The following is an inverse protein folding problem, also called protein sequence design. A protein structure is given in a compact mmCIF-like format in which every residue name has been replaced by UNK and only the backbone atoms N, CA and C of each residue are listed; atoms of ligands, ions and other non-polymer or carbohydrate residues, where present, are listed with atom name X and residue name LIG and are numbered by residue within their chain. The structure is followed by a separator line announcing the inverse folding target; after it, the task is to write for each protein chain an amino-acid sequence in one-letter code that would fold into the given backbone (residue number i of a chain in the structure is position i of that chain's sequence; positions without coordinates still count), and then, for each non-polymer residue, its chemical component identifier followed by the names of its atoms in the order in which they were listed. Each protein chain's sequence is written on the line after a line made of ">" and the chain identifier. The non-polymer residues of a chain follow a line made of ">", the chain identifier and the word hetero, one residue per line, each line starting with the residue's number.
data_IF_329795105088
#
_entry.id   IF_329795105088
#
_cell.length_a   1.000
_cell.length_b   1.000
_cell.length_c   1.000
_cell.angle_alpha   90.00
_cell.angle_beta   90.00
_cell.angle_gamma   90.00
#
_symmetry.space_group_name_H-M   'P 1'
#
loop_
_entity.id
_entity.type
_entity.pdbx_description
1 polymer ?
#
# COMPACT_ATOMS: atom_id res chain seq x y z
N UNK A 1 4.80 3.71 -5.48
CA UNK A 1 3.64 3.27 -4.98
C UNK A 1 2.69 2.04 -5.53
N UNK A 2 1.85 1.70 -5.13
CA UNK A 2 1.11 0.46 -5.98
C UNK A 2 -0.25 0.70 -5.28
N UNK A 3 -1.53 0.57 -6.65
CA UNK A 3 -2.90 0.38 -6.23
C UNK A 3 -3.62 -0.99 -6.79
N UNK A 4 -3.19 -1.33 -8.25
CA UNK A 4 -3.49 -2.54 -8.66
C UNK A 4 -2.50 -3.39 -9.28
N UNK A 5 -1.23 -3.25 -8.69
CA UNK A 5 -0.24 -4.10 -9.17
C UNK A 5 0.03 -5.35 -8.20
N UNK A 6 -0.35 -6.57 -8.52
CA UNK A 6 -0.14 -8.23 -8.09
C UNK A 6 1.51 -8.36 -8.23
N UNK A 7 2.43 -7.71 -9.50
CA UNK A 7 3.81 -7.91 -9.70
C UNK A 7 4.71 -7.24 -8.69
N UNK A 8 4.45 -6.05 -8.44
CA UNK A 8 4.71 -4.94 -7.66
C UNK A 8 4.99 -5.67 -6.48
N UNK A 9 3.78 -6.42 -6.17
CA UNK A 9 3.75 -7.32 -4.73
C UNK A 9 4.68 -8.39 -4.71
N UNK A 10 4.52 -9.04 -5.70
CA UNK A 10 5.61 -10.82 -5.69
C UNK A 10 6.86 -10.19 -5.33
N UNK A 11 7.23 -8.27 -5.74
CA UNK A 11 8.62 -8.26 -5.96
C UNK A 11 9.21 -7.45 -4.52
N UNK A 12 8.05 -7.72 -3.52
CA UNK A 12 8.14 -6.94 -2.10
C UNK A 12 9.46 -6.63 -1.25
N UNK A 13 10.44 -8.33 -1.36
CA UNK A 13 11.54 -8.43 -0.73
C UNK A 13 12.75 -7.92 -1.26
N UNK A 14 12.54 -7.48 -3.10
CA UNK A 14 13.59 -6.90 -4.19
C UNK A 14 13.33 -5.81 -3.60
N UNK A 15 12.04 -4.68 -3.94
CA UNK A 15 11.85 -3.80 -3.59
C UNK A 15 12.08 -3.17 -2.31
N UNK A 16 12.08 -4.36 -1.16
CA UNK A 16 12.17 -3.66 0.27
C UNK A 16 10.89 -3.45 0.73
N UNK A 17 10.61 -3.99 1.73
CA UNK A 17 9.64 -3.50 2.93
C UNK A 17 9.49 -2.24 2.90
N UNK A 18 9.74 -1.04 3.52
CA UNK A 18 10.20 0.08 3.42
C UNK A 18 9.68 0.82 2.58
N UNK A 19 9.72 0.59 1.87
CA UNK A 19 10.21 1.46 0.29
C UNK A 19 8.88 1.16 -0.58
N UNK A 20 7.67 0.67 -0.18
CA UNK A 20 6.50 0.44 -0.49
C UNK A 20 4.80 0.89 -0.18
N UNK A 21 4.31 2.28 -0.65
CA UNK A 21 3.40 2.35 -0.21
C UNK A 21 2.16 1.89 -0.91
N UNK A 22 0.93 1.66 -0.48
CA UNK A 22 -0.44 1.41 -1.01
C UNK A 22 -1.01 2.73 -1.84
N UNK A 23 -1.30 3.05 -2.89
CA UNK A 23 -2.43 4.45 -2.86
C UNK A 23 -3.89 4.01 -3.85
N UNK A 24 -4.53 4.68 -3.71
CA UNK A 24 -5.89 4.49 -4.55
C UNK A 24 -6.13 5.04 -6.11
N UNK A 25 -5.31 6.18 -6.33
CA UNK A 25 -4.98 6.89 -7.23
C UNK A 25 -6.50 7.75 -8.25
N UNK A 26 -7.27 8.25 -7.16
CA UNK A 26 -8.84 9.22 -7.27
C UNK A 26 -8.09 9.96 -7.72
N UNK A 27 -8.89 10.79 -8.68
CA UNK A 27 -10.47 10.55 -9.27
C UNK A 27 -9.73 9.56 -10.52
N UNK A 28 -8.37 9.08 -11.27
CA UNK A 28 -7.76 8.90 -12.17
C UNK A 28 -9.20 7.79 -13.00
N UNK A 29 -9.23 7.53 -13.91
CA UNK A 29 -10.12 6.29 -14.47
C UNK A 29 -9.64 5.11 -14.39
N UNK A 30 -8.61 4.80 -13.80
CA UNK A 30 -8.02 3.24 -13.59
C UNK A 30 -7.93 3.49 -12.33
N UNK A 31 -8.16 4.51 -11.06
CA UNK A 31 -8.29 4.42 -9.94
C UNK A 31 -9.30 2.67 -9.53
N UNK A 32 -9.12 2.60 -8.09
CA UNK A 32 -9.77 1.52 -7.99
C UNK A 32 -10.85 1.80 -6.51
N UNK A 33 -11.13 3.42 -6.90
CA UNK A 33 -12.40 4.02 -6.36
C UNK A 33 -13.62 3.38 -6.93
N UNK A 34 -14.66 2.58 -6.48
CA UNK A 34 -15.14 2.78 -4.90
C UNK A 34 -14.41 1.72 -4.13
N UNK A 35 -13.73 0.66 -5.23
CA UNK A 35 -13.85 -0.70 -4.65
C UNK A 35 -11.96 -0.47 -3.63
N UNK A 36 -11.39 -0.02 -3.58
CA UNK A 36 -10.68 0.23 -3.53
C UNK A 36 -9.78 -0.49 -1.75
N UNK A 37 -10.76 -0.48 -0.71
CA UNK A 37 -10.55 -1.37 -0.08
C UNK A 37 -10.56 -2.86 0.19
N UNK A 38 -11.64 -3.64 -0.83
CA UNK A 38 -11.97 -4.71 -1.48
C UNK A 38 -10.18 -5.20 -2.92
N UNK A 39 -10.11 -4.02 -2.90
CA UNK A 39 -9.01 -4.02 -3.77
C UNK A 39 -7.57 -4.56 -3.03
N UNK A 40 -7.16 -3.65 -1.86
CA UNK A 40 -6.40 -3.74 -0.94
C UNK A 40 -6.27 -5.07 -0.20
N UNK A 41 -7.40 -5.80 0.10
CA UNK A 41 -7.87 -6.73 0.81
C UNK A 41 -7.31 -7.74 0.00
N UNK A 42 -7.74 -8.00 -1.20
CA UNK A 42 -7.46 -9.22 -2.10
C UNK A 42 -5.64 -9.08 -2.46
N UNK A 43 -5.14 -7.98 -2.43
CA UNK A 43 -3.91 -8.21 -2.86
C UNK A 43 -3.48 -8.32 -1.79
N UNK A 44 -3.51 -7.67 -0.51
CA UNK A 44 -2.12 -7.39 0.67
C UNK A 44 -2.75 -8.94 1.72
N UNK A 45 -4.32 -9.31 2.31
CA UNK A 45 -5.01 -9.77 2.72
C UNK A 45 -3.83 -10.94 3.33
N UNK A 46 -3.19 -11.28 2.80
CA UNK A 46 -2.63 -13.01 2.93
C UNK A 46 -0.82 -12.62 3.82
N UNK A 47 -1.01 -11.46 3.39
CA UNK A 47 0.65 -10.68 4.25
C UNK A 47 0.36 -10.68 5.74
N UNK A 48 1.73 -10.67 6.34
CA UNK A 48 1.46 -10.14 8.21
C UNK A 48 1.23 -8.79 7.84
N UNK A 49 0.72 -8.72 9.41
CA UNK A 49 -0.22 -7.72 9.97
C UNK A 49 0.87 -6.53 10.18
N UNK A 50 1.73 -6.64 10.13
CA UNK A 50 3.14 -5.60 10.46
C UNK A 50 3.44 -4.94 8.95
N UNK A 51 3.65 -6.25 8.28
CA UNK A 51 3.95 -5.60 6.61
C UNK A 51 3.18 -5.00 6.57
N UNK A 52 1.67 -5.21 6.38
CA UNK A 52 0.25 -4.41 5.83
C UNK A 52 0.02 -3.11 6.38
N UNK A 53 1.00 -3.12 7.86
CA UNK A 53 0.96 -1.79 8.60
C UNK A 53 1.72 -1.23 8.23
N UNK A 54 3.11 -1.24 7.29
CA UNK A 54 3.53 -0.17 6.77
C UNK A 54 3.16 -0.14 5.67
N UNK A 55 2.58 -1.24 4.85
CA UNK A 55 2.41 -0.45 2.93
C UNK A 55 1.53 0.13 3.16
N UNK A 56 0.21 -0.05 3.86
CA UNK A 56 -0.88 0.90 4.27
C UNK A 56 -0.35 2.40 4.61
N UNK A 57 0.49 2.85 5.50
CA UNK A 57 0.32 3.62 6.49
C UNK A 57 1.73 4.10 6.71
N UNK A 58 2.25 2.92 7.44
CA UNK A 58 4.23 3.52 7.97
C UNK A 58 4.94 4.36 7.32
N UNK A 59 4.78 3.61 5.79
CA UNK A 59 6.03 4.16 4.91
C UNK A 59 5.61 5.33 4.69
N UNK A 60 4.41 5.71 4.10
CA UNK A 60 3.50 6.99 3.63
C UNK A 60 4.47 8.22 4.93
N UNK A 61 3.86 8.02 6.54
CA UNK A 61 4.43 8.59 7.56
C UNK A 61 5.46 8.78 7.37
N UNK A 62 6.56 7.95 7.74
CA UNK A 62 8.13 8.47 7.29
C UNK A 62 8.24 9.10 6.21
N UNK A 63 8.47 8.99 4.91
CA UNK A 63 8.49 9.35 3.84
C UNK A 63 7.89 11.03 3.79
N UNK A 64 6.90 10.92 4.02
CA UNK A 64 5.73 12.84 4.33
C UNK A 64 6.28 13.46 5.37
N UNK A 65 7.18 12.88 6.56
CA UNK A 65 7.28 13.68 7.55
C UNK A 65 5.90 14.11 8.62
N UNK A 66 4.95 13.20 8.36
CA UNK A 66 3.70 13.23 8.98
C UNK A 66 3.83 13.19 10.27
N UNK A 67 3.07 14.04 11.23
CA UNK A 67 2.96 14.02 12.56
C UNK A 67 1.69 12.68 12.42
N UNK A 68 2.70 11.60 13.75
CA UNK A 68 1.57 10.75 14.10
C UNK A 68 1.56 10.02 15.48
N UNK A 69 0.69 9.84 16.42
CA UNK A 69 0.36 9.53 17.88
C UNK A 69 -0.29 8.03 17.36
N UNK A 70 0.74 6.89 17.77
CA UNK A 70 0.10 5.43 17.68
C UNK A 70 -1.25 5.20 17.91
#
# INVERSE_FOLDING_TARGET
>A
CFFDDVYGLDNLEKVGVNNICFETDYPHSDSTWPHSKETAEKLMGHLPADVIRKLMRGNAIEMLGLDFEP
#
